data_IF_394003639195
#
_entry.id   IF_394003639195
#
_cell.length_a   1.000
_cell.length_b   1.000
_cell.length_c   1.000
_cell.angle_alpha   90.00
_cell.angle_beta   90.00
_cell.angle_gamma   90.00
#
_symmetry.space_group_name_H-M   'P 1'
#
loop_
_entity.id
_entity.type
_entity.pdbx_description
1 polymer ?
#
# COMPACT_ATOMS: atom_id res chain seq x y z
N UNK A 1 -23.11 19.00 -13.81
CA UNK A 1 -21.88 17.82 -14.17
C UNK A 1 -20.95 17.56 -15.43
N UNK A 2 -22.23 16.74 -16.28
CA UNK A 2 -21.58 16.46 -17.69
C UNK A 2 -21.41 17.16 -18.84
N UNK A 3 -21.17 18.21 -18.20
CA UNK A 3 -20.63 19.76 -19.09
C UNK A 3 -19.73 20.61 -18.65
N UNK A 4 -18.76 19.76 -17.59
CA UNK A 4 -17.82 20.34 -16.78
C UNK A 4 -17.82 21.84 -16.55
N UNK A 5 -18.77 22.21 -16.45
CA UNK A 5 -19.45 23.22 -15.45
C UNK A 5 -19.53 22.77 -14.17
N UNK A 6 -18.52 23.07 -13.53
CA UNK A 6 -18.58 22.26 -12.08
C UNK A 6 -18.81 23.38 -10.80
N UNK A 7 -18.17 24.51 -11.33
CA UNK A 7 -18.97 25.53 -10.47
C UNK A 7 -20.13 25.60 -10.30
N UNK A 8 -21.66 25.74 -11.06
CA UNK A 8 -22.52 26.04 -11.31
C UNK A 8 -23.54 24.61 -11.16
N UNK A 9 -22.37 23.07 -10.66
CA UNK A 9 -22.91 22.26 -10.23
C UNK A 9 -23.01 22.18 -8.94
N UNK A 10 -21.70 22.66 -8.36
CA UNK A 10 -21.61 23.19 -6.58
C UNK A 10 -22.64 23.84 -6.50
N UNK A 11 -23.01 24.94 -7.17
CA UNK A 11 -24.00 25.74 -6.38
C UNK A 11 -25.10 25.33 -6.60
N UNK A 12 -25.45 24.73 -7.71
CA UNK A 12 -26.95 23.76 -7.62
C UNK A 12 -26.77 22.68 -6.73
N UNK A 13 -25.89 21.89 -6.34
CA UNK A 13 -26.11 20.86 -5.51
C UNK A 13 -26.31 21.45 -3.83
N UNK A 14 -25.39 22.81 -3.91
CA UNK A 14 -25.40 23.20 -2.53
C UNK A 14 -26.85 23.82 -2.04
N UNK A 15 -27.71 24.23 -3.30
CA UNK A 15 -29.13 24.88 -2.92
C UNK A 15 -29.85 23.25 -2.65
N UNK A 16 -29.44 22.51 -3.26
CA UNK A 16 -30.08 21.26 -3.10
C UNK A 16 -30.06 20.37 -1.38
N UNK A 17 -29.14 20.68 -1.16
CA UNK A 17 -28.38 20.42 -0.06
C UNK A 17 -29.01 21.70 1.66
N UNK A 18 -29.31 22.42 0.77
CA UNK A 18 -30.32 23.52 1.88
C UNK A 18 -31.45 23.30 1.94
N UNK A 19 -31.87 22.52 0.78
CA UNK A 19 -33.75 22.31 0.77
C UNK A 19 -33.60 20.82 1.50
N UNK A 20 -32.76 19.70 1.33
CA UNK A 20 -32.98 18.04 1.68
C UNK A 20 -31.30 18.21 2.49
N UNK A 21 -30.89 18.15 3.65
CA UNK A 21 -29.96 18.10 4.17
C UNK A 21 -29.28 16.67 4.38
N UNK A 22 -29.92 15.68 4.58
CA UNK A 22 -30.17 14.05 4.40
C UNK A 22 -30.66 13.63 3.48
N UNK A 23 -29.77 13.97 2.16
CA UNK A 23 -29.43 12.99 1.33
C UNK A 23 -28.38 12.95 0.67
N UNK A 24 -27.82 11.47 1.05
CA UNK A 24 -26.30 11.31 1.14
C UNK A 24 -25.57 11.13 -0.36
N UNK A 25 -26.35 11.46 -1.73
CA UNK A 25 -25.99 11.34 -2.91
C UNK A 25 -25.79 12.78 -3.37
N UNK A 26 -26.71 13.69 -2.72
CA UNK A 26 -25.97 15.32 -3.22
C UNK A 26 -24.50 15.72 -2.50
N UNK A 27 -24.49 15.49 -1.11
CA UNK A 27 -23.14 15.48 -0.56
C UNK A 27 -22.06 15.21 -1.50
N UNK A 28 -21.95 13.58 -1.88
CA UNK A 28 -20.89 12.53 -2.72
C UNK A 28 -21.05 13.34 -3.74
N UNK A 29 -22.02 13.53 -4.99
CA UNK A 29 -21.90 14.59 -5.92
C UNK A 29 -21.05 15.61 -5.85
N UNK A 30 -21.14 16.76 -4.90
CA UNK A 30 -21.04 17.78 -4.66
C UNK A 30 -19.32 17.50 -3.83
N UNK A 31 -19.03 16.48 -3.65
CA UNK A 31 -17.86 16.26 -3.49
C UNK A 31 -16.68 16.04 -4.84
N UNK A 32 -17.40 15.08 -5.73
CA UNK A 32 -17.22 14.53 -7.24
C UNK A 32 -16.77 16.14 -7.80
N UNK A 33 -17.44 17.37 -7.75
CA UNK A 33 -17.10 18.52 -7.87
C UNK A 33 -16.30 19.05 -7.60
N UNK A 34 -16.17 19.07 -6.20
CA UNK A 34 -14.73 19.67 -5.87
C UNK A 34 -13.51 18.85 -6.25
N UNK A 35 -13.76 17.82 -6.11
CA UNK A 35 -12.83 16.72 -6.74
C UNK A 35 -11.77 17.16 -7.87
N UNK A 36 -13.03 17.44 -9.29
CA UNK A 36 -12.39 18.04 -10.36
C UNK A 36 -11.85 19.44 -9.87
N UNK A 37 -12.16 20.29 -8.97
CA UNK A 37 -11.48 21.20 -8.77
C UNK A 37 -9.86 21.16 -8.36
N UNK A 38 -9.48 20.13 -7.30
CA UNK A 38 -8.54 19.91 -7.20
C UNK A 38 -8.93 20.47 -5.53
N UNK A 39 -9.74 21.02 -4.84
CA UNK A 39 -10.60 21.37 -3.93
C UNK A 39 -10.87 19.91 -2.95
N UNK A 40 -9.56 19.46 -2.16
CA UNK A 40 -9.46 18.19 -0.99
C UNK A 40 -10.17 18.55 0.35
N UNK A 41 -10.12 19.44 0.58
CA UNK A 41 -10.30 20.23 1.72
C UNK A 41 -12.31 20.01 1.92
N UNK A 42 -12.89 20.62 0.99
CA UNK A 42 -13.89 20.51 0.49
C UNK A 42 -14.39 19.37 0.21
N UNK A 43 -13.88 18.27 -0.62
CA UNK A 43 -14.08 17.30 -0.78
C UNK A 43 -14.22 16.17 0.61
N UNK A 44 -13.05 16.12 1.65
CA UNK A 44 -13.34 16.00 2.96
C UNK A 44 -14.24 15.66 3.09
N UNK A 45 -14.85 17.32 3.69
CA UNK A 45 -15.98 17.81 4.57
C UNK A 45 -17.49 17.35 3.49
N UNK A 46 -17.34 16.92 2.94
CA UNK A 46 -18.67 16.42 2.11
C UNK A 46 -18.78 14.75 2.27
N UNK A 47 -17.53 14.09 1.57
CA UNK A 47 -17.37 13.60 2.42
C UNK A 47 -17.85 12.63 3.52
N UNK A 48 -17.29 13.19 4.40
CA UNK A 48 -17.78 13.03 6.21
C UNK A 48 -19.14 12.74 6.31
N UNK A 49 -19.09 14.29 5.46
CA UNK A 49 -21.21 14.33 5.80
C UNK A 49 -22.21 12.91 5.20
N UNK A 50 -21.31 12.87 3.81
CA UNK A 50 -22.10 11.90 3.27
C UNK A 50 -21.89 10.28 4.26
N UNK A 51 -20.94 9.98 4.56
CA UNK A 51 -20.89 8.86 5.68
C UNK A 51 -21.49 8.38 6.85
N UNK A 52 -21.72 9.81 7.40
CA UNK A 52 -22.93 10.18 8.44
C UNK A 52 -23.76 9.51 8.14
N UNK A 53 -24.62 10.42 6.70
CA UNK A 53 -25.79 9.87 6.70
C UNK A 53 -26.03 8.67 5.88
N UNK A 54 -25.36 8.01 5.53
CA UNK A 54 -24.76 6.37 4.85
C UNK A 54 -23.78 5.97 4.71
N UNK A 55 -23.37 4.67 6.12
CA UNK A 55 -22.57 3.98 6.15
C UNK A 55 -22.12 3.15 5.60
N UNK A 56 -22.73 2.61 4.58
CA UNK A 56 -22.36 1.56 3.60
C UNK A 56 -22.18 2.25 2.52
N UNK A 57 -21.58 3.77 2.06
CA UNK A 57 -21.48 4.15 0.43
C UNK A 57 -20.14 4.08 0.26
N UNK A 58 -20.11 2.82 -0.91
CA UNK A 58 -18.68 2.76 -1.04
C UNK A 58 -18.48 4.01 -1.57
N UNK A 59 -18.62 4.73 -2.64
CA UNK A 59 -18.56 5.99 -3.44
C UNK A 59 -18.17 7.11 -2.04
N UNK A 60 -18.60 7.54 -0.93
CA UNK A 60 -18.29 8.34 0.21
C UNK A 60 -16.84 7.99 0.40
N UNK A 61 -17.01 6.66 1.31
CA UNK A 61 -15.81 5.90 1.79
C UNK A 61 -14.06 6.00 0.78
N UNK A 62 -14.59 5.70 -0.13
CA UNK A 62 -13.31 5.79 -1.21
C UNK A 62 -13.33 7.46 -1.80
N UNK A 63 -14.27 8.36 -2.14
CA UNK A 63 -13.72 9.90 -2.49
C UNK A 63 -13.02 10.38 -0.63
N UNK A 64 -12.97 9.66 0.36
CA UNK A 64 -12.93 10.54 1.47
C UNK A 64 -11.77 9.76 1.57
N UNK A 65 -11.52 8.33 1.50
CA UNK A 65 -9.99 7.68 1.57
C UNK A 65 -9.05 8.82 0.11
N UNK A 66 -9.44 9.31 -0.92
CA UNK A 66 -8.27 9.79 -1.34
C UNK A 66 -8.37 10.98 -1.17
N UNK A 67 -9.43 12.26 -0.64
CA UNK A 67 -9.43 13.14 0.00
C UNK A 67 -8.28 13.01 0.84
N UNK A 68 -8.36 12.16 1.91
CA UNK A 68 -7.27 11.80 3.06
C UNK A 68 -5.93 12.01 2.42
N UNK A 69 -5.31 11.07 1.59
CA UNK A 69 -4.78 10.81 0.56
C UNK A 69 -3.84 12.45 0.55
N UNK A 70 -4.50 12.77 -0.31
CA UNK A 70 -4.19 14.25 -0.66
C UNK A 70 -3.65 15.05 0.53
N UNK A 71 -4.50 14.97 1.18
CA UNK A 71 -3.73 15.83 2.91
C UNK A 71 -2.63 14.95 3.63
N UNK A 72 -1.77 13.83 3.00
CA UNK A 72 -0.88 13.42 3.69
C UNK A 72 -1.26 12.61 4.62
N UNK A 73 -2.90 12.05 4.75
CA UNK A 73 -3.25 11.00 6.30
C UNK A 73 -3.14 10.48 5.75
N UNK A 74 -2.13 9.37 5.56
CA UNK A 74 -2.14 8.50 4.69
C UNK A 74 -3.03 6.97 5.66
N UNK A 75 -2.65 6.78 6.89
CA UNK A 75 -3.51 5.91 7.99
C UNK A 75 -5.06 6.00 8.17
N UNK A 76 -5.43 6.99 8.01
CA UNK A 76 -6.68 7.05 7.80
C UNK A 76 -7.07 7.04 5.89
N UNK A 77 -6.81 7.86 5.29
CA UNK A 77 -6.71 7.36 4.13
C UNK A 77 -6.81 5.66 3.94
N UNK A 78 -6.27 4.92 4.31
CA UNK A 78 -5.99 3.51 3.80
C UNK A 78 -7.26 2.96 4.60
N UNK A 79 -7.59 3.43 5.94
CA UNK A 79 -8.76 2.48 6.38
C UNK A 79 -10.25 3.20 5.79
N UNK A 80 -10.45 4.70 5.04
CA UNK A 80 -11.40 4.53 4.35
C UNK A 80 -11.55 3.30 3.01
N UNK A 81 -10.52 3.65 2.35
CA UNK A 81 -10.11 2.86 0.96
C UNK A 81 -10.28 1.56 1.32
N UNK A 82 -9.93 0.55 2.76
CA UNK A 82 -9.96 -0.60 3.10
C UNK A 82 -11.67 -0.87 3.33
N UNK A 83 -12.72 -0.01 4.06
CA UNK A 83 -13.91 0.21 4.11
C UNK A 83 -15.16 -0.16 3.09
N UNK A 84 -14.37 0.88 1.48
CA UNK A 84 -14.91 1.24 0.47
C UNK A 84 -14.68 -0.27 -0.29
N UNK A 85 -13.29 -0.78 -0.13
CA UNK A 85 -13.40 -1.78 -0.76
C UNK A 85 -14.31 -3.42 -0.71
N UNK A 86 -14.06 -3.36 0.86
CA UNK A 86 -15.22 -4.53 1.69
C UNK A 86 -16.43 -4.47 1.37
N UNK A 87 -16.98 -3.00 1.16
CA UNK A 87 -18.38 -2.88 0.99
C UNK A 87 -18.79 -3.02 -0.48
N UNK A 88 -17.81 -2.61 -1.68
CA UNK A 88 -17.56 -3.01 -2.90
C UNK A 88 -17.75 -4.55 -2.95
N UNK A 89 -17.08 -5.19 -2.71
CA UNK A 89 -17.07 -7.01 -2.64
C UNK A 89 -18.36 -7.20 -2.43
N UNK A 90 -19.16 -6.48 -1.15
CA UNK A 90 -20.55 -6.86 -1.28
C UNK A 90 -21.18 -6.54 -1.98
N UNK A 91 -21.45 -6.17 -2.58
CA UNK A 91 -22.56 -5.45 -3.51
C UNK A 91 -22.25 -5.71 -4.87
N UNK A 92 -20.84 -5.58 -5.44
CA UNK A 92 -20.90 -6.30 -6.56
C UNK A 92 -19.39 -6.86 -6.90
N UNK A 93 -18.95 -7.96 -6.64
CA UNK A 93 -17.05 -8.43 -6.33
C UNK A 93 -17.04 -8.06 -7.85
N UNK A 94 -17.37 -7.96 -8.95
CA UNK A 94 -16.76 -7.84 -10.25
C UNK A 94 -17.16 -6.25 -10.73
N UNK A 95 -17.54 -5.47 -9.89
CA UNK A 95 -17.33 -4.15 -10.57
C UNK A 95 -16.23 -3.42 -10.76
N UNK A 96 -16.75 -2.53 -11.85
CA UNK A 96 -14.95 -1.22 -12.10
C UNK A 96 -14.80 -0.73 -11.24
N UNK A 97 -15.64 -0.63 -10.00
CA UNK A 97 -15.09 0.09 -8.88
C UNK A 97 -14.28 0.09 -8.20
N UNK A 98 -14.26 -1.44 -7.68
CA UNK A 98 -13.72 -2.35 -6.78
C UNK A 98 -12.06 -2.32 -7.06
N UNK A 99 -11.56 -2.54 -8.73
CA UNK A 99 -10.04 -2.20 -9.21
C UNK A 99 -9.73 -1.54 -9.08
N UNK A 100 -10.42 -0.32 -9.33
CA UNK A 100 -9.80 1.14 -9.34
C UNK A 100 -9.79 1.62 -7.61
N UNK A 101 -10.78 0.88 -6.53
CA UNK A 101 -10.29 1.29 -4.80
C UNK A 101 -9.35 0.49 -4.97
N UNK A 102 -9.25 -0.69 -5.58
CA UNK A 102 -7.84 -1.65 -4.81
C UNK A 102 -6.57 -0.66 -5.40
N UNK A 103 -6.42 -0.35 -6.61
CA UNK A 103 -5.06 0.34 -6.91
C UNK A 103 -4.98 1.31 -6.56
N UNK A 104 -6.04 2.40 -5.61
CA UNK A 104 -5.36 3.20 -5.01
C UNK A 104 -5.20 3.03 -3.48
N UNK A 105 -5.61 2.04 -2.79
CA UNK A 105 -5.52 1.64 -1.79
C UNK A 105 -4.09 0.90 -2.02
N UNK A 106 -3.55 0.61 -2.84
CA UNK A 106 -2.58 -0.53 -3.28
C UNK A 106 -1.23 1.04 -3.22
N UNK A 107 -1.58 1.94 -3.83
CA UNK A 107 -0.85 3.53 -3.82
C UNK A 107 -0.69 3.49 -2.12
N UNK A 108 -1.66 3.97 -1.92
CA UNK A 108 -2.28 4.34 -0.20
C UNK A 108 -1.55 3.36 0.53
N UNK A 109 -0.94 2.16 0.46
CA UNK A 109 -0.07 1.24 1.81
C UNK A 109 1.34 1.60 1.18
N UNK A 110 1.62 2.07 0.17
CA UNK A 110 3.04 2.57 -0.44
C UNK A 110 3.30 3.93 -0.13
N UNK A 111 2.76 4.50 -0.05
CA UNK A 111 3.00 6.33 0.63
C UNK A 111 2.70 6.11 1.78
N UNK A 112 1.68 5.42 2.66
CA UNK A 112 2.13 5.32 4.12
C UNK A 112 3.53 4.46 4.46
N UNK A 113 3.75 3.65 3.46
CA UNK A 113 4.87 3.00 4.05
C UNK A 113 5.90 3.88 4.08
N UNK A 114 6.15 4.60 2.80
CA UNK A 114 7.25 5.56 2.73
C UNK A 114 7.74 6.85 2.86
N UNK A 115 6.29 7.19 3.95
CA UNK A 115 6.39 8.47 5.07
C UNK A 115 6.85 7.42 6.02
N UNK A 116 6.20 6.68 6.24
CA UNK A 116 6.70 6.27 7.75
C UNK A 116 8.28 5.47 7.59
N UNK A 117 8.87 5.03 6.43
CA UNK A 117 10.10 4.18 6.28
C UNK A 117 11.05 5.47 6.04
N UNK A 118 10.41 6.66 5.64
CA UNK A 118 11.57 7.66 5.54
C UNK A 118 12.22 8.76 6.85
N UNK A 119 10.98 8.56 8.14
CA UNK A 119 11.24 8.68 9.17
C UNK A 119 12.47 7.93 9.94
N UNK A 120 11.74 6.54 9.68
CA UNK A 120 12.44 5.63 10.16
C UNK A 120 14.27 5.53 9.91
N UNK A 121 14.34 5.40 8.57
CA UNK A 121 15.85 5.88 7.95
C UNK A 121 16.52 7.29 8.32
N UNK A 122 15.91 7.86 8.69
CA UNK A 122 16.49 9.54 8.92
C UNK A 122 16.99 9.45 10.97
N UNK A 123 15.94 8.61 11.35
CA UNK A 123 15.80 8.17 12.73
C UNK A 123 17.18 7.19 13.01
N UNK A 124 16.85 6.12 12.27
CA UNK A 124 18.26 4.81 12.36
C UNK A 124 19.63 5.80 11.84
N UNK A 125 19.93 6.51 10.57
CA UNK A 125 20.60 7.42 10.27
C UNK A 125 21.67 8.16 11.27
N UNK A 126 21.17 9.25 11.99
CA UNK A 126 20.94 10.05 12.97
C UNK A 126 21.83 9.12 14.45
N UNK A 127 20.83 8.30 14.38
CA UNK A 127 21.24 7.14 15.52
C UNK A 127 22.79 6.09 15.42
N UNK A 128 22.88 6.24 14.07
CA UNK A 128 24.06 5.97 13.74
C UNK A 128 25.28 6.56 13.68
N UNK A 129 25.28 7.49 13.04
CA UNK A 129 26.22 8.13 13.32
C UNK A 129 26.42 8.90 14.53
N UNK A 130 25.58 8.98 15.64
CA UNK A 130 25.87 9.24 16.84
C UNK A 130 26.64 7.99 17.64
N UNK A 131 26.30 6.88 17.28
CA UNK A 131 26.97 5.63 18.08
C UNK A 131 28.54 5.54 17.31
N UNK A 132 28.70 5.94 15.88
CA UNK A 132 30.10 5.74 15.75
C UNK A 132 31.08 7.10 16.31
N UNK A 133 30.42 8.11 16.30
CA UNK A 133 30.86 9.38 17.01
C UNK A 133 31.90 9.15 18.49
N UNK A 134 30.48 8.76 19.39
CA UNK A 134 30.87 8.09 20.13
C UNK A 134 31.83 6.83 20.53
N UNK A 135 31.67 5.96 19.58
CA UNK A 135 32.50 4.81 20.02
C UNK A 135 33.96 5.20 19.38
N UNK A 136 34.18 5.99 18.04
CA UNK A 136 35.68 6.98 17.75
C UNK A 136 36.17 7.60 19.12
N UNK A 137 34.77 8.38 19.65
CA UNK A 137 35.69 9.15 20.78
C UNK A 137 36.83 8.14 21.87
N UNK A 138 36.06 7.16 22.07
CA UNK A 138 36.76 5.89 23.47
C UNK A 138 37.40 5.94 22.64
N UNK A 139 37.33 5.24 21.25
CA UNK A 139 38.42 4.61 21.35
C UNK A 139 39.71 5.67 21.15
N UNK A 140 39.81 6.84 20.74
CA UNK A 140 40.74 7.77 20.62
C UNK A 140 41.28 7.72 22.30
N UNK A 141 40.58 7.68 23.49
CA UNK A 141 40.35 7.68 25.09
C UNK A 141 41.39 6.74 25.27
N UNK A 142 40.50 5.65 24.45
CA UNK A 142 41.52 3.84 24.93
C UNK A 142 43.32 3.59 24.72
N UNK A 143 43.32 4.46 23.29
CA UNK A 143 44.56 4.31 22.27
C UNK A 143 45.52 5.38 23.35
N UNK A 144 45.08 6.56 24.14
CA UNK A 144 45.88 7.51 24.78
C UNK A 144 46.10 6.83 25.98
N UNK A 145 45.57 5.39 26.77
CA UNK A 145 46.04 5.04 27.98
C UNK A 145 46.52 4.20 27.55
N UNK A 146 46.82 3.24 26.64
CA UNK A 146 47.63 2.00 26.30
C UNK A 146 48.90 2.03 25.38
N UNK A 147 50.14 2.97 26.75
CA UNK A 147 51.44 3.01 25.80
C UNK A 147 51.68 0.54 25.69
N UNK A 148 51.80 0.35 24.35
CA UNK A 148 52.74 -0.29 24.35
C UNK A 148 51.73 -1.31 23.17
N UNK A 149 50.49 -1.63 22.85
CA UNK A 149 49.55 -2.74 22.47
C UNK A 149 48.85 -1.68 21.21
N UNK A 150 49.96 -1.06 20.26
CA UNK A 150 48.75 -0.63 19.00
C UNK A 150 48.23 -1.35 18.12
N UNK A 151 48.81 -2.49 18.03
CA UNK A 151 48.56 -3.63 16.66
C UNK A 151 46.66 -4.72 16.65
N UNK A 152 46.72 -5.28 18.19
CA UNK A 152 45.80 -5.50 18.49
C UNK A 152 44.56 -4.48 18.95
N UNK A 153 44.98 -3.50 19.46
CA UNK A 153 43.99 -2.41 20.10
C UNK A 153 43.36 -1.58 18.78
N UNK A 154 43.43 -1.45 17.66
CA UNK A 154 43.72 -1.24 16.58
C UNK A 154 42.69 -1.98 15.68
N UNK A 155 43.30 -3.53 15.55
CA UNK A 155 42.34 -4.26 15.03
C UNK A 155 41.09 -5.03 15.81
N UNK A 156 41.31 -5.02 16.85
CA UNK A 156 39.51 -4.91 17.86
C UNK A 156 38.62 -3.73 17.88
N UNK A 157 39.31 -2.59 17.28
CA UNK A 157 38.11 -1.62 16.83
C UNK A 157 38.07 -1.17 15.64
N UNK A 158 38.55 -1.56 14.68
CA UNK A 158 37.70 -2.41 13.87
C UNK A 158 36.79 -3.16 13.68
N UNK A 159 36.88 -3.84 14.32
CA UNK A 159 36.03 -5.22 14.51
C UNK A 159 34.30 -4.88 15.26
N UNK A 160 34.91 -3.74 16.23
CA UNK A 160 33.61 -2.72 16.81
C UNK A 160 32.69 -2.07 15.96
N UNK A 161 33.50 -1.13 14.77
CA UNK A 161 32.92 -0.60 13.78
C UNK A 161 32.26 -1.62 13.03
N UNK A 162 32.89 -2.57 12.35
CA UNK A 162 32.04 -3.71 11.81
C UNK A 162 31.00 -4.03 12.37
N UNK A 163 30.68 -4.64 13.83
CA UNK A 163 29.55 -4.77 14.38
C UNK A 163 28.59 -4.35 14.36
N UNK A 164 28.99 -2.79 14.68
CA UNK A 164 28.20 -1.19 14.56
C UNK A 164 27.10 -1.47 13.36
N UNK A 165 27.98 -1.43 12.25
CA UNK A 165 27.71 -1.28 10.94
C UNK A 165 27.15 -2.67 10.83
N UNK A 166 27.05 -3.63 10.34
CA UNK A 166 26.13 -5.03 11.09
C UNK A 166 24.79 -4.95 11.35
N UNK A 167 24.70 -3.77 12.82
CA UNK A 167 23.71 -3.84 13.84
C UNK A 167 22.29 -2.93 12.50
N UNK A 168 23.31 -1.77 12.58
CA UNK A 168 22.29 -1.15 11.65
C UNK A 168 22.00 -1.25 10.45
N UNK A 169 22.83 -2.17 9.49
CA UNK A 169 22.52 -2.59 8.28
C UNK A 169 21.45 -3.54 8.40
N UNK A 170 21.47 -4.54 9.20
CA UNK A 170 20.30 -5.54 9.81
C UNK A 170 19.04 -4.88 10.26
N UNK A 171 18.81 -3.83 10.83
CA UNK A 171 18.17 -3.10 11.27
C UNK A 171 17.25 -2.28 10.00
N UNK A 172 17.65 -2.13 9.45
CA UNK A 172 17.45 -1.20 7.81
C UNK A 172 16.73 -2.06 6.54
N UNK A 173 17.18 -3.67 6.85
CA UNK A 173 16.54 -4.54 5.74
C UNK A 173 14.73 -4.44 5.44
N UNK A 174 14.21 -4.57 6.45
CA UNK A 174 13.26 -4.41 6.27
C UNK A 174 12.35 -2.89 5.67
N UNK A 175 12.98 -1.74 6.16
CA UNK A 175 12.90 -0.44 5.02
C UNK A 175 14.03 -0.38 3.84
N UNK A 176 14.64 -1.61 3.64
CA UNK A 176 15.31 -1.30 1.94
C UNK A 176 14.43 -1.60 0.79
N UNK A 177 14.33 -1.23 -0.05
CA UNK A 177 13.75 -2.67 -1.46
C UNK A 177 14.37 -2.97 -2.08
N UNK A 178 13.67 -3.82 -2.52
CA UNK A 178 14.47 -5.18 -2.79
C UNK A 178 13.48 -6.25 -3.69
N UNK A 179 13.80 -7.35 -4.03
CA UNK A 179 13.34 -7.99 -4.95
C UNK A 179 12.39 -8.91 -3.85
N UNK A 180 10.63 -9.09 -4.88
CA UNK A 180 9.89 -9.92 -3.92
C UNK A 180 9.82 -11.89 -4.29
N UNK A 181 9.90 -12.32 -3.28
CA UNK A 181 10.11 -13.92 -3.47
C UNK A 181 9.42 -14.78 -4.53
N UNK A 182 9.71 -14.93 -5.33
CA UNK A 182 9.05 -15.63 -6.87
C UNK A 182 8.31 -16.51 -6.33
N UNK A 183 7.57 -17.15 -5.36
CA UNK A 183 6.69 -17.57 -4.59
C UNK A 183 5.40 -16.86 -3.95
N UNK A 184 5.48 -16.00 -4.22
CA UNK A 184 4.53 -14.99 -3.81
C UNK A 184 4.10 -14.20 -5.08
N UNK A 185 4.82 -14.39 -6.33
CA UNK A 185 4.48 -13.91 -7.53
C UNK A 185 3.82 -14.62 -8.49
N UNK A 186 3.01 -14.05 -9.20
CA UNK A 186 1.72 -14.87 -10.01
C UNK A 186 2.82 -15.26 -11.23
N UNK A 187 2.82 -16.77 -11.89
CA UNK A 187 3.79 -16.98 -12.87
C UNK A 187 3.66 -16.12 -14.30
N UNK A 188 2.27 -15.44 -14.26
CA UNK A 188 2.19 -14.73 -15.75
C UNK A 188 2.51 -13.12 -15.73
N UNK A 189 2.02 -12.63 -14.90
CA UNK A 189 1.99 -11.26 -14.79
C UNK A 189 3.50 -11.04 -13.83
N UNK A 190 4.17 -11.57 -13.23
CA UNK A 190 5.48 -11.43 -12.46
C UNK A 190 5.06 -10.65 -11.55
N UNK A 191 4.22 -10.01 -11.11
CA UNK A 191 4.08 -9.00 -9.51
C UNK A 191 3.30 -9.73 -8.49
N UNK A 192 3.44 -9.50 -7.20
CA UNK A 192 3.04 -10.23 -5.97
C UNK A 192 1.72 -10.49 -6.37
N UNK A 193 1.09 -11.53 -5.90
CA UNK A 193 -0.40 -11.49 -6.08
C UNK A 193 -1.39 -11.11 -4.83
N UNK A 194 -2.30 -10.81 -5.64
CA UNK A 194 -3.30 -9.91 -5.17
C UNK A 194 -4.64 -10.46 -4.62
N UNK A 195 -4.95 -11.74 -5.72
CA UNK A 195 -6.24 -12.61 -5.50
C UNK A 195 -5.67 -14.00 -5.82
N UNK A 196 -4.78 -14.64 -5.46
CA UNK A 196 -4.46 -16.11 -5.85
C UNK A 196 -5.13 -17.20 -5.99
N UNK A 197 -5.09 -17.73 -7.21
CA UNK A 197 -5.86 -18.94 -7.63
C UNK A 197 -4.71 -20.00 -7.35
N UNK A 198 -5.27 -21.17 -7.12
CA UNK A 198 -4.31 -22.56 -7.19
C UNK A 198 -5.59 -23.59 -8.70
N UNK A 199 -4.94 -23.92 -9.18
CA UNK A 199 -5.33 -25.19 -10.17
C UNK A 199 -5.04 -26.54 -9.97
N UNK A 200 -5.89 -27.32 -10.20
CA UNK A 200 -5.89 -28.48 -9.70
C UNK A 200 -4.31 -29.35 -10.10
N UNK A 201 -3.73 -28.86 -11.04
CA UNK A 201 -2.41 -29.34 -11.39
C UNK A 201 -1.38 -28.35 -10.09
N UNK A 202 -1.71 -27.79 -9.29
CA UNK A 202 -0.81 -27.02 -8.23
C UNK A 202 -0.41 -25.77 -8.41
N UNK A 203 -0.95 -25.19 -9.47
CA UNK A 203 -0.18 -23.72 -9.94
C UNK A 203 -0.79 -23.12 -9.73
N UNK A 204 -0.02 -21.88 -9.06
CA UNK A 204 -0.56 -20.63 -8.58
C UNK A 204 -1.05 -19.37 -9.38
N UNK A 205 -1.98 -18.74 -9.41
CA UNK A 205 -2.41 -17.88 -10.76
C UNK A 205 -3.29 -16.19 -9.98
N UNK A 206 -2.41 -15.49 -10.50
CA UNK A 206 -3.78 -13.95 -10.44
C UNK A 206 -4.95 -14.20 -10.98
N UNK A 207 -5.52 -14.21 -9.96
CA UNK A 207 -7.05 -14.79 -10.54
C UNK A 207 -7.91 -13.93 -12.18
N UNK A 208 -7.53 -12.92 -12.12
CA UNK A 208 -8.16 -11.67 -13.30
C UNK A 208 -7.20 -12.27 -14.48
N UNK A 209 -5.98 -12.80 -14.36
CA UNK A 209 -5.12 -12.66 -15.51
C UNK A 209 -5.73 -14.26 -15.97
N UNK A 210 -5.48 -15.48 -15.38
CA UNK A 210 -5.77 -16.89 -15.43
C UNK A 210 -7.23 -16.79 -16.19
N UNK A 211 -8.39 -16.25 -15.41
CA UNK A 211 -9.72 -16.28 -16.48
C UNK A 211 -9.69 -15.40 -17.48
N UNK A 212 -9.05 -14.37 -18.06
CA UNK A 212 -8.66 -13.66 -19.10
C UNK A 212 -8.22 -14.73 -20.29
N UNK A 213 -6.98 -15.11 -19.37
CA UNK A 213 -6.06 -16.49 -20.52
C UNK A 213 -7.48 -17.70 -21.26
N UNK A 214 -7.58 -18.13 -19.64
CA UNK A 214 -8.75 -19.00 -20.20
C UNK A 214 -10.28 -18.81 -21.46
N UNK A 215 -9.92 -17.63 -21.39
CA UNK A 215 -11.09 -16.60 -22.13
C UNK A 215 -10.74 -16.64 -23.49
N UNK A 216 -9.45 -15.85 -23.77
CA UNK A 216 -8.54 -15.22 -25.23
C UNK A 216 -7.70 -16.34 -25.38
N UNK A 217 -7.78 -17.35 -24.61
CA UNK A 217 -6.01 -18.03 -25.00
C UNK A 217 -6.81 -19.63 -25.81
N UNK A 218 -7.31 -19.93 -24.55
CA UNK A 218 -8.09 -21.47 -24.41
C UNK A 218 -7.82 -22.00 -23.14
N UNK A 219 -8.69 -22.98 -23.08
CA UNK A 219 -8.99 -23.86 -21.68
C UNK A 219 -8.04 -25.05 -21.12
N UNK A 220 -6.83 -24.71 -21.04
CA UNK A 220 -5.42 -25.64 -20.72
C UNK A 220 -4.70 -24.55 -19.76
N UNK A 221 -4.18 -25.46 -18.51
CA UNK A 221 -3.00 -24.48 -17.67
C UNK A 221 -1.92 -23.64 -18.36
N UNK A 222 -1.18 -22.70 -18.26
CA UNK A 222 -0.47 -21.84 -18.90
C UNK A 222 0.79 -22.76 -18.84
N UNK A 223 1.25 -23.17 -17.50
CA UNK A 223 2.60 -24.07 -17.02
C UNK A 223 2.16 -25.38 -17.80
N UNK A 224 1.45 -26.16 -17.29
CA UNK A 224 1.33 -27.09 -17.29
C UNK A 224 0.46 -27.82 -18.90
N UNK A 225 0.37 -27.16 -19.54
CA UNK A 225 -0.65 -27.55 -20.66
C UNK A 225 -2.06 -28.51 -20.10
N UNK A 226 -2.20 -28.90 -19.17
CA UNK A 226 -3.24 -29.58 -18.95
C UNK A 226 -4.87 -28.79 -19.14
N UNK A 227 -5.59 -29.91 -19.72
CA UNK A 227 -7.40 -29.15 -19.75
C UNK A 227 -7.38 -28.43 -17.99
N UNK A 228 -7.74 -27.23 -18.10
CA UNK A 228 -8.38 -26.70 -17.56
C UNK A 228 -9.36 -25.40 -17.82
N UNK A 229 -10.69 -25.43 -16.76
CA UNK A 229 -11.78 -24.88 -16.74
C UNK A 229 -12.15 -23.54 -15.80
N UNK A 230 -12.57 -22.99 -15.83
CA UNK A 230 -12.71 -21.79 -14.74
C UNK A 230 -13.15 -22.27 -13.42
N UNK A 231 -14.40 -23.22 -13.43
CA UNK A 231 -14.89 -24.07 -12.25
C UNK A 231 -13.86 -25.04 -11.65
N UNK A 232 -12.55 -24.89 -12.06
CA UNK A 232 -12.06 -25.53 -11.30
C UNK A 232 -10.97 -24.19 -10.43
N UNK A 233 -10.83 -23.36 -10.48
CA UNK A 233 -10.18 -22.15 -9.40
C UNK A 233 -10.19 -22.44 -8.64
N UNK A 234 -9.52 -22.93 -7.34
CA UNK A 234 -10.02 -22.40 -6.11
C UNK A 234 -9.18 -21.29 -5.55
N UNK A 235 -10.13 -20.31 -4.69
CA UNK A 235 -9.12 -19.72 -4.23
C UNK A 235 -7.72 -19.48 -3.53
N UNK A 236 -6.37 -19.42 -3.21
CA UNK A 236 -5.28 -20.01 -2.51
C UNK A 236 -5.21 -18.80 -1.41
N UNK A 237 -6.04 -19.51 -0.23
CA UNK A 237 -6.06 -18.71 1.24
C UNK A 237 -4.87 -18.36 1.78
N UNK A 238 -4.11 -19.97 1.71
CA UNK A 238 -2.47 -19.69 1.99
C UNK A 238 -1.57 -18.56 2.07
N UNK A 239 -1.61 -18.69 0.42
CA UNK A 239 -0.64 -18.09 -0.71
C UNK A 239 -1.00 -16.10 -0.35
N UNK A 240 -2.69 -15.74 -0.24
CA UNK A 240 -3.24 -15.06 0.24
C UNK A 240 -2.41 -14.21 1.54
N UNK A 241 -2.58 -15.21 2.48
CA UNK A 241 -2.24 -15.18 4.03
C UNK A 241 -0.66 -14.96 3.86
N UNK A 242 0.47 -15.88 3.26
CA UNK A 242 1.67 -15.87 2.84
C UNK A 242 1.98 -13.78 2.28
N UNK A 243 1.37 -14.27 1.50
CA UNK A 243 1.45 -12.00 1.10
C UNK A 243 0.95 -11.51 1.99
N UNK A 244 0.06 -11.27 2.44
CA UNK A 244 -0.38 -10.18 3.23
C UNK A 244 1.06 -9.93 5.04
N UNK A 245 0.90 -10.96 5.06
CA UNK A 245 2.35 -11.29 6.18
C UNK A 245 3.70 -10.76 5.38
N UNK A 246 4.04 -10.55 4.48
CA UNK A 246 5.17 -10.60 3.96
C UNK A 246 4.94 -8.78 3.24
N UNK A 247 3.47 -7.96 3.10
CA UNK A 247 3.78 -7.21 2.94
C UNK A 247 3.38 -6.34 4.29
N UNK A 248 3.12 -6.77 5.19
CA UNK A 248 3.06 -5.70 6.69
C UNK A 248 4.14 -5.76 6.89
N UNK A 249 5.08 -6.20 6.75
CA UNK A 249 6.91 -6.67 6.79
C UNK A 249 7.31 -5.60 5.80
N UNK A 250 7.12 -5.81 4.61
CA UNK A 250 7.31 -4.78 3.07
C UNK A 250 6.84 -4.07 2.43
N UNK A 251 6.56 -3.25 3.18
CA UNK A 251 5.52 -2.02 2.76
C UNK A 251 5.59 -1.71 1.25
N UNK A 252 7.16 -1.50 0.99
CA UNK A 252 7.65 -1.11 -0.38
C UNK A 252 7.24 -1.95 -1.67
N UNK A 253 6.63 -3.14 -1.29
CA UNK A 253 6.16 -4.14 -2.15
C UNK A 253 4.80 -3.76 -2.70
N UNK A 254 4.32 -2.85 -1.88
CA UNK A 254 3.25 -2.63 -2.70
C UNK A 254 3.36 -1.78 -3.81
N UNK A 255 4.53 -1.05 -4.05
CA UNK A 255 4.90 -0.63 -5.54
C UNK A 255 3.94 -1.06 -6.51
N UNK A 256 3.21 -0.78 -7.29
CA UNK A 256 2.62 -0.67 -8.68
C UNK A 256 3.37 -0.07 -9.92
N UNK A 257 4.14 -0.94 -10.40
CA UNK A 257 4.94 -0.48 -11.14
C UNK A 257 4.36 0.49 -12.59
#
# INVERSE_FOLDING_TARGET
>A
FKKERFGAAIDAYTEAIALCPNVPVYWTNRALCHRKRNDWTRVEEDCRRAVELDYDSVKAHYMLGLALLQKKEYGEGVKELEKALDLGRGANPNGYMVEEIWQELAKAKYLKWEHESSRRSWELQTLKEACVEALMEKLVLDASNTEGFVDETAASNGKQLEALERVFQKAAEDDTPSEVPDYLCCKITLDIFRDPVITPSGVTYERAVILDHLQKVGKFDPITREPLDQSQLVPNLAIKEAVWAYLEKHGWAYRLD
#
